data_IF_758037042497
#
_entry.id   IF_758037042497
#
_cell.length_a   1.000
_cell.length_b   1.000
_cell.length_c   1.000
_cell.angle_alpha   90.00
_cell.angle_beta   90.00
_cell.angle_gamma   90.00
#
_symmetry.space_group_name_H-M   'P 1'
#
loop_
_entity.id
_entity.type
_entity.pdbx_description
1 polymer ?
#
# COMPACT_ATOMS: atom_id res chain seq x y z
N UNK A 1 26.25 13.57 28.11
CA UNK A 1 25.77 14.36 27.39
C UNK A 1 24.96 13.72 26.44
N UNK A 2 23.99 13.28 25.69
CA UNK A 2 23.30 12.74 24.85
C UNK A 2 23.98 12.82 23.59
N UNK A 3 24.60 11.77 22.91
CA UNK A 3 25.34 12.09 21.57
C UNK A 3 24.24 12.41 20.61
N UNK A 4 24.51 13.57 19.87
CA UNK A 4 23.73 13.97 18.86
C UNK A 4 24.52 13.28 17.59
N UNK A 5 24.25 11.82 17.50
CA UNK A 5 24.77 11.37 16.04
C UNK A 5 23.50 11.41 15.01
N UNK A 6 23.88 11.54 13.66
CA UNK A 6 23.03 11.82 12.60
C UNK A 6 21.58 10.36 12.87
N UNK A 7 20.40 11.08 12.71
CA UNK A 7 19.36 9.88 13.24
C UNK A 7 19.42 9.26 11.74
N UNK A 8 20.10 7.73 11.95
CA UNK A 8 19.78 6.66 11.27
C UNK A 8 18.37 6.22 10.12
N UNK A 9 18.31 6.85 9.94
CA UNK A 9 16.74 6.20 9.23
C UNK A 9 16.52 5.47 8.05
N UNK A 10 16.92 4.24 8.49
CA UNK A 10 16.94 2.66 7.57
C UNK A 10 15.65 2.66 7.89
N UNK A 11 14.76 2.71 6.14
CA UNK A 11 13.99 2.26 5.73
C UNK A 11 14.48 1.33 4.72
N UNK A 12 13.84 0.09 5.36
CA UNK A 12 13.80 -1.12 4.24
C UNK A 12 13.40 -0.93 2.93
N UNK A 13 13.64 -0.30 2.07
CA UNK A 13 13.06 -0.32 0.52
C UNK A 13 13.61 -1.10 -0.02
N UNK A 14 13.98 -2.62 0.48
CA UNK A 14 13.76 -4.12 -0.54
C UNK A 14 12.50 -4.47 0.15
N UNK A 15 12.55 -4.52 1.89
CA UNK A 15 11.09 -5.12 2.27
C UNK A 15 9.85 -4.43 1.33
N UNK A 16 9.76 -2.70 1.57
CA UNK A 16 8.51 -2.33 0.83
C UNK A 16 8.26 -2.56 -0.52
N UNK A 17 9.77 -2.88 -0.96
CA UNK A 17 9.12 -3.13 -2.49
C UNK A 17 8.90 -5.05 -2.94
N UNK A 18 9.00 -5.73 -1.81
CA UNK A 18 8.51 -6.93 -1.12
C UNK A 18 7.11 -6.75 -1.09
N UNK A 19 6.99 -5.78 -0.28
CA UNK A 19 5.44 -5.91 -0.08
C UNK A 19 4.65 -5.18 -1.23
N UNK A 20 5.04 -4.16 -1.96
CA UNK A 20 4.06 -3.51 -2.45
C UNK A 20 4.00 -5.09 -3.95
N UNK A 21 5.08 -5.53 -4.02
CA UNK A 21 4.72 -6.64 -4.67
C UNK A 21 3.53 -8.10 -4.98
N UNK A 22 3.80 -8.05 -3.73
CA UNK A 22 2.71 -8.89 -2.73
C UNK A 22 1.09 -8.36 -2.89
N UNK A 23 0.66 -6.94 -2.22
CA UNK A 23 -0.13 -6.35 -2.91
C UNK A 23 -0.66 -6.41 -4.31
N UNK A 24 0.39 -6.07 -5.14
CA UNK A 24 -0.05 -6.05 -6.55
C UNK A 24 -0.39 -7.76 -7.19
N UNK A 25 0.68 -8.46 -6.32
CA UNK A 25 0.00 -10.03 -6.70
C UNK A 25 -1.28 -10.27 -6.25
N UNK A 26 -1.71 -10.06 -5.01
CA UNK A 26 -3.13 -10.32 -4.04
C UNK A 26 -4.69 -9.24 -5.01
N UNK A 27 -4.03 -8.35 -5.77
CA UNK A 27 -4.79 -7.06 -6.25
C UNK A 27 -5.20 -8.12 -7.40
N UNK A 28 -4.35 -8.95 -8.38
CA UNK A 28 -4.23 -9.28 -9.24
C UNK A 28 -5.60 -10.50 -9.09
N UNK A 29 -4.86 -11.41 -8.56
CA UNK A 29 -5.54 -12.76 -7.71
C UNK A 29 -6.95 -12.20 -7.37
N UNK A 30 -7.34 -11.34 -6.42
CA UNK A 30 -8.47 -10.71 -6.15
C UNK A 30 -9.76 -10.46 -7.63
N UNK A 31 -8.79 -9.64 -8.51
CA UNK A 31 -9.47 -9.16 -9.86
C UNK A 31 -10.11 -10.51 -10.36
N UNK A 32 -8.84 -11.21 -10.47
CA UNK A 32 -9.71 -12.53 -11.11
C UNK A 32 -10.62 -13.21 -10.37
N UNK A 33 -10.96 -13.17 -9.52
CA UNK A 33 -12.29 -13.93 -8.76
C UNK A 33 -13.37 -13.68 -10.05
N UNK A 34 -14.68 -14.55 -9.59
CA UNK A 34 -15.82 -14.32 -10.64
C UNK A 34 -16.44 -13.18 -9.74
N UNK A 35 -17.22 -12.34 -11.00
CA UNK A 35 -18.18 -11.22 -10.37
C UNK A 35 -19.11 -12.25 -10.83
N UNK A 36 -20.26 -12.14 -10.04
CA UNK A 36 -21.78 -12.69 -10.22
C UNK A 36 -22.91 -11.72 -9.78
N UNK A 37 -23.74 -11.37 -10.65
CA UNK A 37 -24.83 -10.06 -10.54
C UNK A 37 -25.65 -11.42 -10.69
N UNK A 38 -26.71 -11.22 -9.41
CA UNK A 38 -27.59 -12.19 -8.97
C UNK A 38 -28.59 -12.14 -9.89
N UNK A 39 -28.03 -13.94 -9.98
CA UNK A 39 -29.35 -14.75 -11.39
C UNK A 39 -29.88 -16.05 -10.64
N UNK A 40 -30.31 -16.02 -9.48
CA UNK A 40 -30.22 -17.37 -8.91
C UNK A 40 -31.66 -18.10 -8.93
N UNK A 41 -31.81 -18.98 -9.78
CA UNK A 41 -33.11 -19.72 -9.79
C UNK A 41 -34.33 -19.82 -8.83
N UNK A 42 -35.05 -18.78 -8.77
CA UNK A 42 -36.14 -19.37 -8.07
C UNK A 42 -37.01 -20.46 -7.71
N UNK A 43 -37.51 -20.75 -9.12
CA UNK A 43 -37.77 -22.26 -9.14
C UNK A 43 -37.07 -23.36 -8.92
N UNK A 44 -35.69 -23.58 -9.29
CA UNK A 44 -34.77 -24.34 -8.77
C UNK A 44 -34.47 -24.72 -7.25
N UNK A 45 -34.47 -23.11 -6.65
CA UNK A 45 -33.94 -22.73 -5.35
C UNK A 45 -34.87 -22.80 -4.15
N UNK A 46 -36.17 -22.38 -4.69
CA UNK A 46 -36.97 -21.88 -3.95
C UNK A 46 -36.24 -20.40 -3.39
N UNK A 47 -37.79 -19.09 -3.63
CA UNK A 47 -37.21 -18.10 -3.60
C UNK A 47 -36.29 -17.48 -2.73
N UNK A 48 -36.62 -18.06 -1.08
CA UNK A 48 -36.22 -17.37 0.17
C UNK A 48 -34.30 -17.67 -0.81
N UNK A 49 -34.15 -19.22 -1.01
CA UNK A 49 -32.42 -19.57 -0.63
C UNK A 49 -32.05 -18.59 -1.99
N UNK A 50 -32.99 -18.28 -3.24
CA UNK A 50 -32.62 -17.93 -4.29
C UNK A 50 -32.45 -16.42 -3.80
N UNK A 51 -33.30 -15.71 -3.59
CA UNK A 51 -32.63 -13.95 -2.70
C UNK A 51 -31.40 -14.38 -1.42
N UNK A 52 -31.41 -15.37 -0.91
CA UNK A 52 -30.56 -15.54 0.11
C UNK A 52 -28.85 -15.05 -1.33
N UNK A 53 -29.04 -16.75 -2.10
CA UNK A 53 -27.88 -16.23 -2.85
C UNK A 53 -27.60 -14.85 -3.43
N UNK A 54 -28.50 -14.67 -4.44
CA UNK A 54 -28.46 -13.38 -4.86
C UNK A 54 -27.43 -12.02 -4.55
N UNK A 55 -28.54 -11.69 -3.06
CA UNK A 55 -28.02 -10.69 -2.02
C UNK A 55 -26.25 -11.11 -1.77
N UNK A 56 -25.79 -12.23 -1.71
CA UNK A 56 -24.58 -12.84 -1.37
C UNK A 56 -23.77 -12.55 -2.70
N UNK A 57 -23.93 -12.63 -3.73
CA UNK A 57 -23.44 -12.84 -5.05
C UNK A 57 -22.95 -10.98 -5.25
N UNK A 58 -23.91 -9.89 -4.71
CA UNK A 58 -23.83 -8.90 -5.16
C UNK A 58 -22.78 -8.07 -3.52
N UNK A 59 -22.86 -8.71 -2.43
CA UNK A 59 -22.31 -8.19 -1.18
C UNK A 59 -20.71 -8.71 -1.65
N UNK A 60 -20.37 -10.21 -2.14
CA UNK A 60 -19.29 -10.07 -2.62
C UNK A 60 -18.76 -9.38 -3.39
N UNK A 61 -19.46 -9.28 -4.62
CA UNK A 61 -18.85 -8.74 -5.24
C UNK A 61 -18.33 -6.99 -5.52
N UNK A 62 -19.13 -6.36 -4.42
CA UNK A 62 -18.92 -5.20 -3.71
C UNK A 62 -17.84 -5.35 -2.78
N UNK A 63 -17.59 -6.38 -1.76
CA UNK A 63 -16.92 -6.17 -1.18
C UNK A 63 -15.59 -6.68 -1.85
N UNK A 64 -15.59 -7.55 -2.51
CA UNK A 64 -13.71 -7.71 -3.17
C UNK A 64 -13.64 -6.53 -4.22
N UNK A 65 -14.65 -5.51 -4.86
CA UNK A 65 -13.78 -4.57 -5.66
C UNK A 65 -13.55 -3.03 -4.49
N UNK A 66 -14.10 -3.30 -3.69
CA UNK A 66 -13.93 -2.21 -2.24
C UNK A 66 -12.10 -2.91 -1.92
N UNK A 67 -11.98 -4.06 -1.66
CA UNK A 67 -10.93 -4.74 -1.14
C UNK A 67 -9.71 -4.26 -2.12
N UNK A 68 -10.06 -4.54 -3.37
CA UNK A 68 -9.31 -4.55 -4.59
C UNK A 68 -9.02 -2.99 -5.01
N UNK A 69 -9.81 -1.83 -4.65
CA UNK A 69 -9.59 -0.50 -4.79
C UNK A 69 -8.50 -0.18 -3.57
N UNK A 70 -9.10 -1.03 -2.18
CA UNK A 70 -7.69 -0.63 -1.03
C UNK A 70 -6.31 -0.77 -0.96
N UNK A 71 -6.23 -2.22 -1.80
CA UNK A 71 -5.01 -2.83 -2.04
C UNK A 71 -4.28 -1.86 -3.39
N UNK A 72 -5.03 -0.80 -4.07
CA UNK A 72 -4.20 -0.49 -5.23
C UNK A 72 -4.31 1.31 -4.47
N UNK A 73 -4.65 1.38 -3.64
CA UNK A 73 -4.03 2.46 -2.36
C UNK A 73 -2.64 2.08 -1.64
N UNK A 74 -2.81 1.22 -0.89
CA UNK A 74 -1.31 0.40 -0.45
C UNK A 74 -0.32 0.11 -1.74
N UNK A 75 -0.63 -0.09 -2.59
CA UNK A 75 0.58 0.09 -3.56
C UNK A 75 0.65 1.10 -3.64
N UNK A 76 -0.10 1.96 -4.15
CA UNK A 76 0.95 3.47 -4.41
C UNK A 76 0.99 4.06 -3.36
N UNK A 77 0.95 4.28 -2.57
CA UNK A 77 1.47 4.46 -0.74
C UNK A 77 2.91 3.91 -0.98
N UNK A 78 3.07 2.43 -0.77
CA UNK A 78 4.49 1.53 -1.16
C UNK A 78 5.47 2.04 -2.44
N UNK A 79 4.87 2.38 -3.49
CA UNK A 79 5.63 3.38 -4.31
C UNK A 79 6.24 4.85 -4.10
N UNK A 80 5.16 5.45 -3.70
CA UNK A 80 5.27 7.03 -3.25
C UNK A 80 6.96 7.15 -2.20
N UNK A 81 6.03 5.87 -0.92
CA UNK A 81 7.94 5.63 0.00
C UNK A 81 8.67 5.43 -0.44
N UNK A 82 8.92 4.25 -1.57
CA UNK A 82 9.75 3.80 -2.41
C UNK A 82 10.62 5.06 -2.71
N UNK A 83 10.09 5.91 -3.80
CA UNK A 83 10.54 7.08 -4.43
C UNK A 83 11.08 7.81 -3.71
N UNK A 84 10.37 8.23 -2.32
CA UNK A 84 10.53 8.98 -1.57
C UNK A 84 11.78 9.08 -0.90
N UNK A 85 12.24 7.68 0.04
CA UNK A 85 13.62 7.21 0.06
C UNK A 85 14.45 7.03 -0.47
N UNK A 86 14.94 6.19 -1.59
CA UNK A 86 15.30 6.45 -2.80
C UNK A 86 15.89 7.98 -3.04
N UNK A 87 15.13 8.90 -3.18
CA UNK A 87 15.24 10.29 -3.37
C UNK A 87 16.30 10.90 -2.68
N UNK A 88 15.56 10.60 -1.02
CA UNK A 88 16.35 11.13 -0.31
C UNK A 88 17.64 10.65 0.18
N UNK A 89 17.91 9.27 -0.31
CA UNK A 89 19.33 8.31 -0.16
C UNK A 89 20.17 9.41 -1.14
N UNK A 90 19.79 9.24 -2.82
CA UNK A 90 20.20 10.12 -3.57
C UNK A 90 20.92 11.45 -3.07
N UNK A 91 19.99 12.34 -2.90
CA UNK A 91 20.31 13.53 -2.27
C UNK A 91 21.33 13.29 -1.25
N UNK A 92 21.03 12.96 -0.08
CA UNK A 92 22.63 12.76 0.92
C UNK A 92 23.51 12.25 0.38
N UNK A 93 23.60 11.16 -0.61
CA UNK A 93 25.00 10.63 -1.17
C UNK A 93 25.62 11.89 -2.01
N UNK A 94 24.68 12.74 -2.38
CA UNK A 94 25.26 14.08 -3.18
C UNK A 94 25.06 15.07 -2.92
N UNK A 95 25.16 15.15 -1.45
CA UNK A 95 25.10 16.58 -0.81
C UNK A 95 26.93 16.94 -0.73
N UNK A 96 27.21 18.14 -0.94
CA UNK A 96 28.21 18.63 -0.85
C UNK A 96 28.69 18.63 0.88
N UNK A 97 30.01 17.75 0.91
CA UNK A 97 30.14 18.38 2.35
C UNK A 97 30.42 19.07 2.96
N UNK A 98 29.64 19.40 4.38
CA UNK A 98 29.63 20.37 5.50
C UNK A 98 30.76 20.51 5.47
N UNK A 99 30.76 21.76 5.42
CA UNK A 99 31.94 22.38 6.17
C UNK A 99 32.00 22.20 7.65
N UNK A 100 33.18 21.71 8.17
CA UNK A 100 33.56 21.63 9.65
C UNK A 100 33.94 23.06 10.22
N UNK A 101 33.10 24.00 10.22
CA UNK A 101 33.24 25.02 10.50
C UNK A 101 31.96 26.06 10.59
N UNK A 102 31.00 25.65 10.89
CA UNK A 102 29.67 26.42 12.06
C UNK A 102 29.59 25.94 13.14
N UNK A 103 30.29 26.30 14.40
CA UNK A 103 30.51 26.48 15.58
C UNK A 103 29.95 27.89 15.82
N UNK A 104 28.54 27.62 16.60
CA UNK A 104 27.91 29.11 16.66
C UNK A 104 28.62 29.58 17.43
N UNK A 105 29.13 30.76 16.83
CA UNK A 105 29.42 32.39 17.40
C UNK A 105 28.74 32.99 17.10
N UNK A 106 27.96 33.46 17.80
CA UNK A 106 27.45 34.95 18.63
C UNK A 106 25.90 34.66 18.22
N UNK A 107 25.48 34.57 20.05
CA UNK A 107 24.78 35.23 20.67
C UNK A 107 25.02 35.45 21.84
N UNK A 108 25.89 36.64 22.76
CA UNK A 108 26.45 36.80 23.74
C UNK A 108 26.86 36.19 25.35
#
# INVERSE_FOLDING_TARGET
MPSTGPVEFFVDTPELGRLRTELQTLQAELGDLPTQEGDADPAALGGVVAGAVDRFAVHWTDGRARIAENLGQCVALAEGAIDSYTGAETAIQNAPPVPAGVTTAEAR
#
